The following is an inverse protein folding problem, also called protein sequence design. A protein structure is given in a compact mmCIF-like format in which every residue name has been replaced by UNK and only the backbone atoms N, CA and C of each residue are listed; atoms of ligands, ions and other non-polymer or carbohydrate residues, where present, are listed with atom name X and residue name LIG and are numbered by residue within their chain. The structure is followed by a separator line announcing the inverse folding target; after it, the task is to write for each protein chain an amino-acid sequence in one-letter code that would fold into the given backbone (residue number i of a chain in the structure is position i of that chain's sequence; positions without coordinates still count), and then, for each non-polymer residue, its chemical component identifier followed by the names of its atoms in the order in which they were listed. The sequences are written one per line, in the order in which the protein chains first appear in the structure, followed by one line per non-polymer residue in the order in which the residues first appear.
data_IF_296567608170
#
_entry.id   IF_296567608170
#
_cell.length_a   1.000
_cell.length_b   1.000
_cell.length_c   1.000
_cell.angle_alpha   90.00
_cell.angle_beta   90.00
_cell.angle_gamma   90.00
#
_symmetry.space_group_name_H-M   'P 1'
#
loop_
_entity.id
_entity.type
_entity.pdbx_description
1 polymer ?
#
# COMPACT_ATOMS: atom_id res chain seq x y z
N UNK A 1 10.21 -5.85 -19.21
CA UNK A 1 9.67 -5.56 -17.93
C UNK A 1 8.73 -5.47 -17.90
N UNK A 2 7.58 -5.72 -16.83
CA UNK A 2 6.34 -5.40 -16.68
C UNK A 2 6.59 -4.27 -16.10
N UNK A 3 5.17 -2.91 -16.26
CA UNK A 3 5.49 -1.61 -15.96
C UNK A 3 5.19 -1.37 -14.75
N UNK A 4 5.02 -0.21 -14.19
CA UNK A 4 4.68 -0.60 -12.35
C UNK A 4 3.47 -0.45 -12.23
N UNK A 5 2.55 -0.14 -13.17
CA UNK A 5 1.15 0.07 -13.14
C UNK A 5 0.22 -1.90 -13.39
N UNK A 6 1.71 -2.30 -13.70
CA UNK A 6 1.54 -4.20 -14.02
C UNK A 6 1.33 -4.58 -12.53
N UNK A 7 2.78 -3.97 -11.69
CA UNK A 7 2.46 -4.31 -10.20
C UNK A 7 1.12 -4.09 -9.50
N UNK A 8 0.92 -2.73 -10.19
CA UNK A 8 -0.35 -1.86 -9.01
C UNK A 8 -1.60 -2.72 -9.52
N UNK A 9 -1.55 -3.26 -10.52
CA UNK A 9 -2.92 -4.26 -10.87
C UNK A 9 -2.60 -5.93 -9.92
N UNK A 10 -1.10 -6.18 -10.11
CA UNK A 10 -1.26 -7.39 -9.55
C UNK A 10 -1.52 -7.35 -8.06
N UNK A 11 -0.72 -6.50 -7.42
CA UNK A 11 -1.02 -5.84 -6.11
C UNK A 11 -2.58 -5.57 -5.70
N UNK A 12 -3.66 -4.65 -6.42
CA UNK A 12 -5.43 -4.75 -6.23
C UNK A 12 -5.81 -6.39 -6.71
N UNK A 13 -5.59 -6.98 -7.26
CA UNK A 13 -6.25 -8.13 -7.43
C UNK A 13 -5.50 -9.34 -6.45
N UNK A 14 -4.91 -8.86 -5.51
CA UNK A 14 -4.02 -9.73 -3.96
C UNK A 14 -5.03 -9.46 -3.00
N UNK A 15 -5.48 -8.12 -3.23
CA UNK A 15 -5.84 -7.70 -2.03
C UNK A 15 -7.71 -7.40 -2.29
N UNK A 16 -7.84 -7.55 -3.21
CA UNK A 16 -9.82 -7.79 -3.48
C UNK A 16 -10.35 -9.45 -3.10
N UNK A 17 -9.13 -10.31 -3.97
CA UNK A 17 -8.92 -11.59 -3.40
C UNK A 17 -9.00 -12.09 -1.88
N UNK A 18 -8.39 -11.03 -1.29
CA UNK A 18 -8.65 -11.37 0.15
C UNK A 18 -9.72 -10.77 1.26
N UNK A 19 -10.47 -9.95 0.27
CA UNK A 19 -11.74 -9.81 0.62
C UNK A 19 -11.82 -8.06 0.81
N UNK A 20 -10.63 -7.56 0.45
CA UNK A 20 -10.50 -6.27 0.39
C UNK A 20 -11.46 -5.23 -0.68
N UNK A 21 -11.94 -3.96 -0.17
CA UNK A 21 -13.21 -3.20 -1.14
C UNK A 21 -12.01 -2.19 -1.85
N UNK A 22 -11.89 -2.44 -2.94
CA UNK A 22 -11.12 -0.86 -3.70
C UNK A 22 -11.82 0.73 -2.88
N UNK A 23 -11.25 1.48 -2.74
CA UNK A 23 -11.74 2.35 -2.62
C UNK A 23 -11.17 3.31 -3.58
N UNK A 24 -9.86 3.40 -3.91
CA UNK A 24 -9.22 4.21 -5.57
C UNK A 24 -7.93 3.52 -5.56
N UNK A 25 -7.50 4.05 -6.61
CA UNK A 25 -5.85 3.71 -7.47
C UNK A 25 -5.48 5.31 -7.58
N UNK A 26 -4.15 5.28 -7.24
CA UNK A 26 -3.25 6.36 -7.77
C UNK A 26 -3.82 7.86 -7.28
N UNK A 27 -4.11 7.80 -5.70
CA UNK A 27 -5.28 8.65 -5.63
C UNK A 27 -3.93 9.80 -4.73
N UNK A 28 -3.88 11.07 -4.75
CA UNK A 28 -3.49 12.12 -5.09
C UNK A 28 -3.97 12.92 -4.02
N UNK A 29 -3.35 13.57 -2.57
CA UNK A 29 -4.25 14.67 -1.64
C UNK A 29 -2.76 15.37 -1.63
N UNK A 30 -2.78 16.62 -2.68
CA UNK A 30 -1.68 17.65 -2.60
C UNK A 30 -0.55 16.78 -3.26
N UNK A 31 0.54 16.81 -2.67
CA UNK A 31 1.87 16.32 -2.06
C UNK A 31 2.01 14.94 -2.10
N UNK A 32 1.19 14.43 -1.57
CA UNK A 32 0.72 12.73 -1.39
C UNK A 32 -0.16 11.73 -2.26
N UNK A 33 0.78 10.40 -2.45
CA UNK A 33 0.39 10.01 -3.22
C UNK A 33 0.41 8.81 -2.61
N UNK A 34 -0.76 7.80 -2.83
CA UNK A 34 -0.94 6.18 -2.71
C UNK A 34 -1.57 5.10 -3.86
N UNK A 35 -0.59 4.64 -4.39
CA UNK A 35 -1.02 3.69 -5.45
C UNK A 35 -1.89 3.11 -5.20
N UNK A 36 -2.08 2.52 -3.74
CA UNK A 36 -4.15 1.51 -3.96
C UNK A 36 -4.29 1.82 -2.53
N UNK A 37 -5.82 2.42 -2.11
CA UNK A 37 -6.25 2.68 -0.89
C UNK A 37 -7.23 1.12 -1.12
N UNK A 38 -7.54 0.58 -0.11
CA UNK A 38 -8.51 -0.11 -0.06
C UNK A 38 -9.74 -0.19 1.42
N UNK A 39 -10.44 -1.09 1.72
CA UNK A 39 -10.88 -0.76 3.44
C UNK A 39 -11.36 -2.26 3.35
N UNK A 40 -11.53 -2.89 4.50
CA UNK A 40 -12.03 -3.84 4.58
C UNK A 40 -12.35 -4.12 6.43
N UNK A 41 -13.18 -4.70 6.96
CA UNK A 41 -14.09 -4.59 8.72
C UNK A 41 -13.25 -3.36 8.73
N UNK A 42 -14.12 -2.09 8.64
CA UNK A 42 -13.40 -0.66 9.43
C UNK A 42 -12.41 -0.08 8.82
N UNK A 43 -10.93 -0.91 8.66
CA UNK A 43 -10.03 0.01 8.30
C UNK A 43 -9.52 0.03 7.20
N UNK A 44 -9.09 1.39 7.03
CA UNK A 44 -9.00 2.00 5.37
C UNK A 44 -7.18 1.63 5.05
N UNK A 45 -6.93 1.11 4.59
CA UNK A 45 -5.70 0.43 3.75
C UNK A 45 -4.68 1.19 2.93
N UNK A 46 -3.99 1.95 2.86
CA UNK A 46 -3.17 2.56 2.27
C UNK A 46 -2.02 1.95 2.09
N UNK A 47 -1.96 1.55 0.66
CA UNK A 47 -1.34 0.54 0.15
C UNK A 47 0.23 1.19 -0.65
N UNK A 48 1.03 0.83 -0.33
CA UNK A 48 2.56 1.01 -1.39
C UNK A 48 2.72 -0.04 -2.01
N UNK A 49 3.13 0.40 -3.33
CA UNK A 49 3.52 -1.18 -4.22
C UNK A 49 5.06 -0.78 -4.51
N UNK A 50 6.05 -1.59 -4.63
CA UNK A 50 7.25 -1.58 -4.60
C UNK A 50 7.82 -2.64 -5.89
N UNK A 51 8.64 -2.49 -6.34
CA UNK A 51 9.61 -3.86 -6.97
C UNK A 51 10.87 -3.24 -6.89
N UNK A 52 11.77 -4.66 -6.33
CA UNK A 52 13.25 -4.05 -6.04
C UNK A 52 13.95 -5.19 -6.74
N UNK A 53 14.90 -5.50 -7.89
CA UNK A 53 15.52 -6.24 -8.59
C UNK A 53 16.15 -7.18 -7.43
N UNK A 54 16.46 -6.47 -6.10
CA UNK A 54 17.25 -7.50 -5.18
C UNK A 54 16.54 -7.34 -4.03
N UNK A 55 16.12 -8.12 -3.24
CA UNK A 55 15.61 -7.99 -2.00
C UNK A 55 16.31 -6.97 -0.71
N UNK A 56 15.64 -5.86 -0.58
CA UNK A 56 16.41 -5.66 0.64
C UNK A 56 16.40 -6.40 1.62
N UNK A 57 17.32 -6.00 2.75
CA UNK A 57 18.11 -6.87 3.72
C UNK A 57 16.60 -6.63 4.88
N UNK A 58 16.15 -5.03 5.28
CA UNK A 58 15.41 -4.63 5.97
C UNK A 58 14.02 -4.46 5.69
N UNK A 59 13.02 -4.74 6.19
CA UNK A 59 11.69 -4.39 5.00
C UNK A 59 11.72 -2.84 5.49
N UNK A 60 12.34 -1.90 6.17
CA UNK A 60 11.94 -0.40 6.43
C UNK A 60 12.61 0.04 5.25
N UNK A 61 14.15 -0.82 4.45
CA UNK A 61 14.38 -0.15 3.56
C UNK A 61 13.48 -0.19 1.96
N UNK A 62 12.44 -0.58 2.13
CA UNK A 62 11.47 -0.86 0.88
C UNK A 62 10.74 0.78 1.34
N UNK A 63 10.53 1.34 1.98
CA UNK A 63 9.59 2.18 2.18
C UNK A 63 10.14 3.42 3.05
N UNK A 64 10.30 4.66 2.88
CA UNK A 64 11.33 5.59 3.67
C UNK A 64 10.03 6.09 4.80
N UNK A 65 10.68 5.96 6.03
CA UNK A 65 9.47 6.47 7.21
C UNK A 65 8.83 7.58 6.69
N UNK A 66 9.12 8.57 6.61
CA UNK A 66 8.69 10.00 6.17
C UNK A 66 7.37 9.84 4.98
N UNK A 67 7.64 8.49 3.99
CA UNK A 67 6.70 8.29 3.44
C UNK A 67 5.63 7.86 3.80
N UNK A 68 5.70 6.78 4.95
CA UNK A 68 4.80 6.00 5.69
C UNK A 68 4.09 7.28 6.73
N UNK A 69 4.27 8.27 7.11
CA UNK A 69 3.95 9.12 7.94
C UNK A 69 2.85 10.01 6.57
N UNK A 70 3.25 10.09 5.61
CA UNK A 70 2.53 11.11 4.47
C UNK A 70 1.42 9.97 4.22
N UNK A 71 1.35 8.68 4.16
CA UNK A 71 0.50 7.88 3.73
C UNK A 71 -0.90 7.47 4.73
N UNK A 72 0.31 8.09 5.87
CA UNK A 72 -0.87 7.57 7.23
C UNK A 72 -1.67 9.00 7.07
N UNK A 73 -1.03 10.18 7.10
CA UNK A 73 -2.24 11.49 7.03
C UNK A 73 -3.22 11.38 5.95
N UNK A 74 -2.94 10.85 4.61
CA UNK A 74 -3.34 10.77 3.44
C UNK A 74 -4.94 9.97 3.90
N UNK A 75 -4.61 8.33 4.10
CA UNK A 75 -5.58 7.69 4.91
C UNK A 75 -6.16 8.85 5.90
N UNK A 76 -6.07 8.85 6.73
CA UNK A 76 -6.80 9.72 8.02
C UNK A 76 -7.52 10.55 7.36
N UNK A 77 -7.42 11.50 6.74
CA UNK A 77 -8.48 12.69 5.79
C UNK A 77 -9.49 11.39 5.28
N UNK A 78 -9.34 10.29 4.85
CA UNK A 78 -10.28 9.60 4.48
C UNK A 78 -11.16 8.66 5.16
N UNK A 79 -10.90 8.79 6.18
CA UNK A 79 -11.62 7.82 7.01
C UNK A 79 -13.22 8.16 7.52
N UNK A 80 -13.80 9.06 7.64
CA UNK A 80 -14.71 9.63 7.98
C UNK A 80 -15.46 9.02 6.20
N UNK A 81 -15.26 9.91 5.39
CA UNK A 81 -15.56 9.46 4.18
C UNK A 81 -16.19 8.20 4.15
N UNK A 82 -15.06 7.13 3.96
CA UNK A 82 -15.19 5.84 4.06
C UNK A 82 -15.88 5.01 5.19
N UNK A 83 -16.43 5.69 6.61
CA UNK A 83 -17.11 5.03 7.25
C UNK A 83 -15.89 4.30 7.76
N UNK A 84 -14.17 3.84 8.16
CA UNK A 84 -13.65 3.42 8.85
C UNK A 84 -13.13 4.25 10.12
N UNK A 85 -12.64 3.67 11.06
CA UNK A 85 -11.78 3.95 12.20
C UNK A 85 -10.39 3.86 12.71
N UNK A 86 -9.73 3.18 11.25
CA UNK A 86 -8.57 2.99 11.62
C UNK A 86 -7.56 3.17 9.90
N UNK A 87 -6.61 3.75 10.03
CA UNK A 87 -5.85 3.51 9.07
C UNK A 87 -4.77 2.62 9.26
N UNK A 88 -4.21 1.76 8.15
CA UNK A 88 -3.04 0.80 8.25
C UNK A 88 -2.17 1.04 7.04
N UNK A 89 -1.02 1.18 7.02
CA UNK A 89 -0.65 1.50 6.09
C UNK A 89 0.55 0.25 5.48
N UNK A 90 0.50 0.06 4.11
CA UNK A 90 0.81 -1.85 4.02
C UNK A 90 1.91 -1.63 2.55
N UNK A 91 2.64 -2.55 2.83
CA UNK A 91 3.40 -2.70 1.18
C UNK A 91 3.07 -4.20 0.68
N UNK A 92 2.93 -3.40 -0.49
CA UNK A 92 2.65 -5.15 -1.24
C UNK A 92 4.50 -5.31 -2.04
N UNK A 93 5.11 -5.93 -2.06
CA UNK A 93 6.61 -5.93 -2.71
C UNK A 93 6.94 -6.89 -3.38
N UNK A 94 7.17 -6.61 -4.92
CA UNK A 94 7.62 -7.29 -5.82
C UNK A 94 9.15 -7.81 -6.02
N UNK A 95 9.71 -8.97 -6.31
CA UNK A 95 11.11 -9.20 -6.91
C UNK A 95 11.20 -10.07 -7.09
N UNK A 96 11.84 -10.56 -8.17
CA UNK A 96 12.12 -11.78 -9.02
C UNK A 96 12.63 -13.22 -7.85
N UNK A 97 13.13 -12.26 -6.52
CA UNK A 97 13.89 -13.33 -5.87
C UNK A 97 12.86 -13.73 -5.26
N UNK A 98 11.60 -13.20 -5.23
CA UNK A 98 10.43 -13.93 -4.36
C UNK A 98 9.67 -14.63 -5.13
N UNK A 99 9.21 -16.20 -4.82
CA UNK A 99 8.33 -16.70 -5.54
C UNK A 99 7.29 -15.88 -5.15
N UNK A 100 6.10 -15.28 -4.10
CA UNK A 100 5.22 -14.46 -4.35
C UNK A 100 5.95 -13.07 -3.36
N UNK A 101 4.61 -12.53 -4.01
CA UNK A 101 4.97 -11.15 -3.44
C UNK A 101 4.92 -10.90 -1.80
N UNK A 102 5.30 -10.00 -1.52
CA UNK A 102 5.79 -9.51 0.19
C UNK A 102 4.54 -8.83 0.62
N UNK A 103 3.60 -9.09 1.32
CA UNK A 103 2.82 -7.87 2.21
C UNK A 103 2.91 -7.91 3.15
N UNK A 104 3.57 -6.82 3.50
CA UNK A 104 4.17 -6.07 4.67
C UNK A 104 3.18 -4.92 5.97
N UNK A 105 2.67 -5.04 6.76
CA UNK A 105 2.34 -3.69 8.01
C UNK A 105 3.24 -3.14 8.11
N UNK A 106 2.83 -1.88 7.50
CA UNK A 106 4.19 -0.84 8.17
C UNK A 106 4.22 0.17 9.43
N UNK A 107 4.75 -0.22 10.06
CA UNK A 107 4.68 0.81 11.65
C UNK A 107 5.43 1.70 11.73
N UNK A 108 4.85 3.02 12.13
CA UNK A 108 5.75 4.17 12.49
C UNK A 108 5.87 4.22 13.86
N UNK A 109 6.30 3.24 14.64
CA UNK A 109 6.50 3.52 15.88
C UNK A 109 8.43 3.40 16.30
#
# INVERSE_FOLDING_TARGET
MPSYKTYERLATEILLASGHHLVAKDYRMGRYQADVITKKDGVLFVVEVKYRKCMPQEAWLWVDPRQIQRLLLLGASLLREHQCSEVEVWLVGFSPELDTPILLALDVN
#
